data_IF_395776265281
#
_entry.id   IF_395776265281
#
_cell.length_a   1.000
_cell.length_b   1.000
_cell.length_c   1.000
_cell.angle_alpha   90.00
_cell.angle_beta   90.00
_cell.angle_gamma   90.00
#
_symmetry.space_group_name_H-M   'P 1'
#
loop_
_entity.id
_entity.type
_entity.pdbx_description
1 polymer ?
#
# COMPACT_ATOMS: atom_id res chain seq x y z
N UNK A 1 21.67 -24.20 13.40
CA UNK A 1 21.37 -24.12 12.06
C UNK A 1 21.21 -22.48 11.61
N UNK A 2 22.26 -21.70 11.22
CA UNK A 2 22.26 -20.07 10.88
C UNK A 2 21.35 -20.22 9.81
N UNK A 3 19.91 -19.55 10.06
CA UNK A 3 19.52 -19.40 8.67
C UNK A 3 20.39 -17.88 8.45
N UNK A 4 21.07 -18.08 7.12
CA UNK A 4 21.16 -17.41 6.26
C UNK A 4 20.18 -16.18 5.63
N UNK A 5 19.60 -15.24 6.43
CA UNK A 5 19.05 -14.09 6.11
C UNK A 5 19.49 -13.07 5.22
N UNK A 6 18.67 -13.17 3.89
CA UNK A 6 19.30 -12.32 2.77
C UNK A 6 20.21 -10.99 2.91
N UNK A 7 21.32 -10.60 2.08
CA UNK A 7 22.13 -9.49 2.28
C UNK A 7 21.64 -8.31 1.56
N UNK A 8 21.70 -7.15 2.01
CA UNK A 8 21.44 -6.01 1.54
C UNK A 8 22.23 -5.01 0.72
N UNK A 9 22.49 -5.25 -0.71
CA UNK A 9 23.41 -4.50 -1.17
C UNK A 9 23.26 -3.10 -1.34
N UNK A 10 24.15 -1.90 -0.41
CA UNK A 10 23.68 -0.72 -1.13
C UNK A 10 25.07 -0.69 -2.24
N UNK A 11 24.76 -0.33 -3.42
CA UNK A 11 25.59 -0.64 -4.62
C UNK A 11 25.94 0.90 -4.70
N UNK A 12 27.16 1.10 -4.95
CA UNK A 12 27.17 2.72 -5.33
C UNK A 12 27.35 2.59 -7.31
N UNK A 13 27.37 3.70 -7.63
CA UNK A 13 27.31 4.05 -8.98
C UNK A 13 28.29 3.19 -10.02
N UNK A 14 29.75 3.29 -8.52
CA UNK A 14 30.83 2.36 -9.22
C UNK A 14 31.15 1.07 -9.18
N UNK A 15 29.83 0.34 -8.08
CA UNK A 15 29.69 -0.59 -7.77
C UNK A 15 30.68 -1.76 -6.96
N UNK A 16 31.48 -1.08 -6.35
CA UNK A 16 32.98 -0.93 -5.47
C UNK A 16 32.63 -1.13 -4.20
N UNK A 17 31.23 -0.62 -3.42
CA UNK A 17 31.32 -1.04 -1.95
C UNK A 17 30.08 -1.84 -1.78
N UNK A 18 30.45 -3.19 -1.77
CA UNK A 18 29.52 -4.00 -1.23
C UNK A 18 29.32 -3.97 0.48
N UNK A 19 28.52 -3.95 1.23
CA UNK A 19 28.40 -4.08 2.56
C UNK A 19 27.35 -5.25 2.78
N UNK A 20 27.82 -5.90 3.63
CA UNK A 20 27.17 -7.20 3.83
C UNK A 20 26.32 -6.87 5.33
N UNK A 21 24.59 -6.39 5.10
CA UNK A 21 23.80 -5.56 6.08
C UNK A 21 23.07 -6.94 6.39
N UNK A 22 23.21 -7.56 8.05
CA UNK A 22 21.95 -7.98 8.29
C UNK A 22 20.87 -7.35 7.80
N UNK A 23 19.59 -8.42 7.47
CA UNK A 23 18.30 -8.04 7.81
C UNK A 23 17.79 -8.77 9.09
N UNK A 24 17.76 -7.95 10.39
CA UNK A 24 16.96 -8.73 11.65
C UNK A 24 15.92 -8.03 11.95
N UNK A 25 14.83 -8.53 12.20
CA UNK A 25 13.48 -7.34 12.57
C UNK A 25 13.52 -6.40 11.67
N UNK A 26 13.62 -6.89 10.10
CA UNK A 26 13.95 -5.95 8.85
C UNK A 26 13.81 -4.02 9.23
N UNK A 27 14.91 -3.74 10.15
CA UNK A 27 15.67 -2.95 9.72
C UNK A 27 16.96 -3.48 10.02
N UNK A 28 17.92 -2.80 9.39
CA UNK A 28 19.13 -2.67 8.69
C UNK A 28 19.76 -2.62 10.37
N UNK A 29 20.89 -3.47 10.76
CA UNK A 29 21.41 -3.35 12.20
C UNK A 29 23.52 -3.01 11.24
N UNK A 30 23.72 -2.13 11.75
CA UNK A 30 25.21 -1.98 11.41
C UNK A 30 26.26 -1.64 12.74
N UNK A 31 27.11 -2.87 13.05
CA UNK A 31 28.44 -1.84 13.65
C UNK A 31 28.63 -0.97 13.67
N UNK A 32 29.47 -0.05 14.58
CA UNK A 32 30.47 1.56 14.20
C UNK A 32 31.31 0.84 13.47
N UNK A 33 31.87 0.22 13.31
CA UNK A 33 33.36 -0.58 12.57
C UNK A 33 32.53 -0.95 11.01
N UNK A 34 31.49 -1.23 10.80
CA UNK A 34 30.96 -1.44 9.61
C UNK A 34 30.26 -0.12 8.88
N UNK A 35 29.65 1.13 9.79
CA UNK A 35 29.25 2.37 9.84
C UNK A 35 30.99 2.98 9.12
N UNK A 36 31.78 2.64 9.64
CA UNK A 36 33.81 3.87 9.03
C UNK A 36 33.84 2.92 7.38
N UNK A 37 33.36 1.62 7.86
CA UNK A 37 33.58 1.05 6.41
C UNK A 37 32.64 2.07 5.30
N UNK A 38 31.28 1.94 5.70
CA UNK A 38 30.65 1.84 5.04
C UNK A 38 30.04 3.63 4.58
N UNK A 39 30.78 4.63 5.45
CA UNK A 39 30.66 5.91 5.06
C UNK A 39 32.04 6.66 4.76
N UNK A 40 32.96 5.48 4.68
CA UNK A 40 34.61 6.16 4.56
C UNK A 40 35.07 7.15 5.30
N UNK A 41 34.80 7.11 6.55
CA UNK A 41 34.84 7.92 7.97
C UNK A 41 35.88 7.97 8.83
N UNK A 42 36.50 8.50 10.08
CA UNK A 42 37.23 8.21 11.22
C UNK A 42 36.19 7.20 12.17
N UNK A 43 36.66 6.48 12.65
CA UNK A 43 36.13 6.04 14.28
C UNK A 43 35.63 7.08 14.89
N UNK A 44 35.95 7.97 15.61
CA UNK A 44 36.00 9.27 15.88
C UNK A 44 34.83 9.80 15.50
N UNK A 45 34.95 10.20 14.67
CA UNK A 45 34.18 10.92 13.77
C UNK A 45 32.47 10.44 13.86
N UNK A 46 32.14 9.07 13.35
CA UNK A 46 31.38 8.20 13.46
C UNK A 46 30.73 8.09 14.78
N UNK A 47 31.81 7.98 16.34
CA UNK A 47 31.64 8.16 17.54
C UNK A 47 30.52 9.74 17.52
N UNK A 48 31.25 10.71 17.30
CA UNK A 48 31.18 11.81 17.71
C UNK A 48 29.17 12.41 17.23
N UNK A 49 29.26 11.85 16.04
CA UNK A 49 27.75 12.34 15.08
C UNK A 49 26.57 11.19 15.89
N UNK A 50 26.61 9.96 16.35
CA UNK A 50 26.00 9.14 17.54
C UNK A 50 25.76 9.70 18.50
N UNK A 51 26.88 10.14 19.25
CA UNK A 51 26.36 11.10 20.27
C UNK A 51 25.92 12.10 20.34
N UNK A 52 26.00 13.05 19.29
CA UNK A 52 25.25 14.18 19.32
C UNK A 52 23.70 14.10 18.99
N UNK A 53 23.28 12.82 17.90
CA UNK A 53 22.44 12.51 17.51
C UNK A 53 21.34 11.85 18.85
N UNK A 54 21.78 11.25 19.46
CA UNK A 54 21.52 11.15 21.09
C UNK A 54 21.02 12.23 22.15
N UNK A 55 22.24 13.30 21.94
CA UNK A 55 22.20 14.24 22.81
C UNK A 55 21.16 15.36 22.36
N UNK A 56 21.02 15.11 21.13
CA UNK A 56 20.20 16.41 20.49
C UNK A 56 18.71 15.75 20.78
N UNK A 57 18.57 14.94 21.14
CA UNK A 57 17.19 13.83 20.91
C UNK A 57 16.44 13.71 20.04
N UNK A 58 17.31 13.20 18.89
CA UNK A 58 17.06 13.11 17.35
C UNK A 58 16.23 11.68 17.30
N UNK A 59 17.01 10.81 18.44
CA UNK A 59 16.56 8.96 18.37
C UNK A 59 16.93 8.77 19.92
N UNK A 60 15.90 7.80 19.93
CA UNK A 60 16.34 7.39 21.70
C UNK A 60 17.26 6.55 21.54
N UNK A 61 17.96 5.92 22.11
CA UNK A 61 18.86 4.95 22.72
C UNK A 61 18.50 3.75 22.78
N UNK A 62 17.78 3.72 23.29
CA UNK A 62 16.78 2.50 24.13
C UNK A 62 16.13 1.54 22.78
N UNK A 63 15.43 2.41 21.73
CA UNK A 63 14.63 2.10 20.51
C UNK A 63 15.99 1.50 19.61
N UNK A 64 16.84 2.70 19.36
CA UNK A 64 17.98 2.06 18.30
C UNK A 64 19.52 1.73 18.29
N UNK A 65 19.87 1.09 19.54
CA UNK A 65 21.08 0.20 19.81
C UNK A 65 20.31 -0.84 20.60
N UNK A 66 20.71 -1.79 19.96
CA UNK A 66 20.96 -3.80 20.24
C UNK A 66 22.22 -3.93 20.60
N UNK A 67 22.59 -4.52 21.97
CA UNK A 67 23.76 -4.71 21.88
C UNK A 67 24.12 -6.82 21.95
N UNK A 68 25.22 -6.65 20.88
CA UNK A 68 24.75 -8.26 21.39
C UNK A 68 26.10 -8.84 21.23
N UNK A 69 26.08 -10.19 21.85
CA UNK A 69 27.50 -11.01 22.88
C UNK A 69 28.09 -11.50 21.42
N UNK A 70 29.25 -11.13 20.96
CA UNK A 70 30.09 -11.69 19.73
C UNK A 70 31.37 -12.22 20.54
N UNK A 71 31.91 -13.65 20.26
CA UNK A 71 33.03 -14.21 20.53
C UNK A 71 33.89 -14.48 19.45
N UNK A 72 35.24 -13.28 19.59
CA UNK A 72 35.76 -13.12 18.46
C UNK A 72 37.12 -13.74 19.54
N UNK A 73 37.73 -14.37 18.78
CA UNK A 73 39.16 -15.47 19.30
C UNK A 73 40.65 -14.58 18.48
N UNK A 74 40.59 -14.20 19.60
CA UNK A 74 42.19 -12.76 19.67
C UNK A 74 43.39 -14.00 20.35
N UNK A 75 44.42 -14.33 19.24
CA UNK A 75 45.50 -15.38 19.39
C UNK A 75 44.89 -16.97 19.64
N UNK A 76 45.43 -17.25 21.08
CA UNK A 76 44.90 -18.14 21.66
C UNK A 76 43.49 -18.43 22.58
N UNK A 77 42.64 -17.40 21.96
CA UNK A 77 41.45 -17.05 23.77
C UNK A 77 40.71 -16.64 22.80
N UNK A 78 39.45 -17.19 23.08
CA UNK A 78 37.92 -16.74 23.30
C UNK A 78 37.87 -16.02 23.89
N UNK A 79 37.45 -14.43 23.48
CA UNK A 79 37.42 -13.28 24.19
C UNK A 79 35.28 -12.89 23.69
N UNK A 80 34.86 -13.11 25.07
CA UNK A 80 33.14 -12.63 24.65
C UNK A 80 33.28 -10.73 24.88
N UNK A 81 32.78 -10.09 23.96
CA UNK A 81 32.33 -8.57 23.83
C UNK A 81 30.84 -8.23 23.62
N UNK A 82 30.18 -7.41 24.18
CA UNK A 82 28.78 -7.08 24.03
C UNK A 82 29.40 -6.17 22.88
N UNK A 83 28.67 -6.24 21.55
CA UNK A 83 29.41 -5.36 20.64
C UNK A 83 28.14 -4.25 20.57
N UNK A 84 27.99 -2.68 20.06
CA UNK A 84 26.71 -2.09 20.11
C UNK A 84 26.37 -2.27 18.34
N UNK A 85 25.02 -2.71 18.04
CA UNK A 85 24.79 -2.25 16.79
C UNK A 85 23.60 -1.29 17.04
N UNK A 86 23.72 -0.44 15.49
CA UNK A 86 22.39 0.67 15.37
C UNK A 86 21.71 0.22 14.16
N UNK A 87 20.76 0.75 14.50
CA UNK A 87 19.40 0.53 13.51
C UNK A 87 19.61 1.64 12.40
N UNK A 88 18.94 1.09 11.39
CA UNK A 88 18.28 2.14 10.38
C UNK A 88 18.99 3.27 10.22
N UNK A 89 17.81 3.97 11.31
CA UNK A 89 17.65 5.20 11.62
C UNK A 89 18.77 6.09 12.13
N UNK A 90 19.65 5.21 12.52
CA UNK A 90 21.04 6.15 13.20
C UNK A 90 22.36 5.93 12.12
N UNK A 91 21.82 4.66 11.07
CA UNK A 91 22.49 5.26 10.03
C UNK A 91 22.62 6.07 9.03
N UNK A 92 21.01 6.43 8.59
CA UNK A 92 20.56 7.17 8.11
C UNK A 92 21.11 8.90 8.68
N UNK A 93 20.79 8.92 10.13
CA UNK A 93 21.19 10.25 10.69
C UNK A 93 22.73 10.48 10.51
N UNK A 94 23.50 9.24 11.05
CA UNK A 94 24.87 9.58 10.82
C UNK A 94 25.48 9.64 9.17
N UNK A 95 24.72 8.95 8.04
CA UNK A 95 25.17 9.63 6.49
C UNK A 95 24.99 11.06 6.08
N UNK A 96 23.94 11.39 6.72
CA UNK A 96 23.46 12.68 6.73
C UNK A 96 24.90 13.70 7.40
N UNK A 97 24.76 13.58 8.38
CA UNK A 97 26.24 14.01 9.21
C UNK A 97 27.40 13.88 8.78
N UNK A 98 27.92 12.70 7.98
CA UNK A 98 29.39 12.46 7.37
C UNK A 98 29.66 13.15 6.16
N UNK A 99 31.02 13.91 6.72
CA UNK A 99 31.91 14.93 5.51
C UNK A 99 32.77 13.99 4.83
N UNK A 100 32.23 12.94 4.16
CA UNK A 100 33.05 11.84 3.13
C UNK A 100 32.51 11.70 1.51
N UNK A 101 33.39 11.77 0.65
CA UNK A 101 32.63 11.05 -0.76
C UNK A 101 31.36 10.34 -0.35
N UNK A 102 31.53 9.00 0.26
CA UNK A 102 30.83 8.06 0.62
C UNK A 102 29.19 8.93 1.34
N UNK A 103 29.36 10.00 2.12
CA UNK A 103 28.38 10.28 2.60
C UNK A 103 27.53 11.31 1.53
N UNK A 104 28.67 11.95 0.90
CA UNK A 104 27.94 12.86 -0.73
C UNK A 104 27.16 11.91 -1.61
N UNK A 105 27.34 10.79 -2.08
CA UNK A 105 27.05 9.77 -2.61
C UNK A 105 25.36 9.31 -2.22
N UNK A 106 25.40 9.26 -0.99
CA UNK A 106 24.76 8.79 -0.31
C UNK A 106 23.32 9.75 -0.16
N UNK A 107 23.92 10.99 0.32
CA UNK A 107 22.29 12.15 0.28
C UNK A 107 22.02 12.50 -1.12
N UNK A 108 23.27 12.51 -2.34
CA UNK A 108 22.49 12.73 -3.23
C UNK A 108 21.77 11.62 -3.80
N UNK A 109 21.45 10.01 -3.21
CA UNK A 109 20.33 9.01 -3.73
C UNK A 109 19.90 9.21 -2.92
N UNK A 110 20.19 9.56 -1.39
CA UNK A 110 18.58 10.06 -0.51
C UNK A 110 17.87 10.62 -1.00
N UNK A 111 18.45 11.84 -1.56
CA UNK A 111 17.89 13.30 -2.22
C UNK A 111 16.64 12.99 -3.21
N UNK A 112 17.76 12.01 -4.00
CA UNK A 112 16.82 11.54 -5.33
C UNK A 112 15.94 10.53 -4.99
N UNK A 113 15.57 9.92 -4.33
CA UNK A 113 15.01 8.78 -3.67
C UNK A 113 13.43 9.18 -3.15
N UNK A 114 13.74 10.49 -1.96
CA UNK A 114 12.86 11.65 -1.76
C UNK A 114 11.93 12.41 -2.57
N UNK A 115 13.22 12.84 -4.15
CA UNK A 115 12.57 13.86 -4.93
C UNK A 115 11.42 12.83 -5.43
N UNK A 116 11.94 11.48 -6.07
CA UNK A 116 11.03 10.65 -6.52
C UNK A 116 9.98 10.41 -6.23
N UNK A 117 9.64 10.57 -4.72
CA UNK A 117 8.65 10.02 -4.00
C UNK A 117 7.78 11.31 -4.07
N UNK A 118 8.10 12.24 -3.65
CA UNK A 118 7.75 13.69 -3.58
C UNK A 118 6.94 13.78 -5.67
N UNK A 119 7.39 13.81 -6.21
CA UNK A 119 7.11 14.08 -7.97
C UNK A 119 6.30 12.93 -8.20
N UNK A 120 6.51 11.67 -8.08
CA UNK A 120 5.96 10.57 -8.82
C UNK A 120 4.68 9.79 -7.93
N UNK A 121 4.97 10.13 -6.55
CA UNK A 121 4.01 9.47 -5.52
C UNK A 121 4.47 8.04 -5.51
N UNK A 122 5.72 7.30 -5.63
CA UNK A 122 6.03 6.21 -5.29
C UNK A 122 7.87 6.10 -5.46
N UNK A 123 8.42 5.06 -4.52
CA UNK A 123 10.04 5.07 -5.18
C UNK A 123 10.06 3.16 -4.69
N UNK A 124 10.71 2.85 -5.72
CA UNK A 124 10.98 0.99 -5.83
C UNK A 124 12.72 0.96 -5.77
N UNK A 125 12.72 -0.51 -5.59
CA UNK A 125 13.88 -1.28 -6.21
C UNK A 125 13.48 -2.57 -7.03
N UNK A 126 13.54 -1.96 -8.51
CA UNK A 126 13.09 -3.23 -9.33
C UNK A 126 14.32 -4.42 -9.12
N UNK A 127 15.45 -3.90 -8.94
CA UNK A 127 16.19 -5.68 -9.01
C UNK A 127 16.12 -6.35 -7.63
N UNK A 128 15.24 -5.27 -6.35
CA UNK A 128 15.43 -6.72 -5.11
C UNK A 128 14.04 -7.15 -5.35
N UNK A 129 12.66 -6.68 -6.21
CA UNK A 129 11.51 -6.99 -6.11
C UNK A 129 11.52 -8.04 -7.30
N UNK A 130 12.17 -8.32 -8.32
CA UNK A 130 12.36 -9.34 -9.84
C UNK A 130 13.37 -10.36 -9.08
N UNK A 131 13.72 -9.99 -7.86
CA UNK A 131 14.81 -10.96 -7.05
C UNK A 131 13.93 -11.73 -6.24
N UNK A 132 12.37 -12.00 -5.99
CA UNK A 132 11.70 -12.53 -5.25
C UNK A 132 11.28 -11.82 -3.45
N UNK A 133 11.80 -10.17 -3.61
CA UNK A 133 11.50 -9.70 -2.73
C UNK A 133 10.36 -10.14 -1.58
N UNK A 134 10.04 -10.44 -0.26
CA UNK A 134 8.64 -10.93 -0.17
C UNK A 134 7.39 -9.66 0.05
N UNK A 135 7.99 -8.62 -0.46
CA UNK A 135 7.11 -7.79 -0.36
C UNK A 135 6.31 -7.21 -2.01
N UNK A 136 6.87 -8.17 -2.71
CA UNK A 136 6.19 -7.76 -4.17
C UNK A 136 4.60 -8.15 -4.20
N UNK A 137 4.06 -9.24 -3.63
CA UNK A 137 2.37 -9.73 -3.51
C UNK A 137 2.02 -8.17 -3.06
N UNK A 138 2.56 -7.67 -1.40
CA UNK A 138 1.59 -6.52 -1.06
C UNK A 138 1.73 -4.94 -1.54
N UNK A 139 2.43 -5.48 -2.43
CA UNK A 139 2.81 -4.11 -3.51
C UNK A 139 1.71 -3.82 -5.10
N UNK A 140 1.72 -6.12 -5.01
CA UNK A 140 0.69 -5.86 -6.30
C UNK A 140 -0.96 -5.69 -5.56
N UNK A 141 -1.36 -6.19 -4.44
CA UNK A 141 -2.36 -5.15 -3.39
C UNK A 141 -2.34 -4.20 -3.55
N UNK A 142 -1.88 -3.60 -2.92
CA UNK A 142 -1.97 -2.26 -2.79
C UNK A 142 -1.93 -1.61 -4.47
N UNK A 143 -1.43 -1.79 -5.37
CA UNK A 143 -1.76 -1.36 -6.92
C UNK A 143 -3.25 -1.51 -7.69
N UNK A 144 -3.28 -2.84 -7.02
CA UNK A 144 -4.78 -3.47 -7.41
C UNK A 144 -5.65 -2.56 -6.52
N UNK A 145 -5.58 -2.09 -5.48
CA UNK A 145 -6.83 -0.94 -4.84
C UNK A 145 -7.01 -0.07 -5.13
N UNK A 146 -5.42 0.83 -5.20
CA UNK A 146 -5.74 1.88 -6.46
C UNK A 146 -6.53 1.96 -7.61
N UNK A 147 -6.02 1.09 -8.17
CA UNK A 147 -6.79 0.68 -9.74
C UNK A 147 -8.17 0.50 -9.56
N UNK A 148 -8.70 -0.10 -8.46
CA UNK A 148 -9.92 -0.29 -8.42
C UNK A 148 -10.88 1.21 -7.81
N UNK A 149 -10.04 1.58 -6.76
CA UNK A 149 -10.70 3.32 -7.00
C UNK A 149 -11.34 3.94 -7.72
N UNK A 150 -13.29 3.93 -7.29
CA UNK A 150 -13.62 4.23 -8.19
C UNK A 150 -13.21 5.73 -9.19
N UNK A 151 -12.10 6.35 -8.84
CA UNK A 151 -12.23 7.41 -9.69
C UNK A 151 -10.71 7.04 -10.76
N UNK A 152 -9.50 6.19 -10.37
CA UNK A 152 -8.65 5.71 -11.18
C UNK A 152 -9.60 4.94 -12.23
N UNK A 153 -10.48 3.86 -11.90
CA UNK A 153 -11.01 2.79 -12.74
C UNK A 153 -12.38 3.33 -13.96
N UNK A 154 -13.27 4.54 -13.25
CA UNK A 154 -13.63 5.16 -14.34
C UNK A 154 -13.07 6.13 -15.11
N UNK A 155 -12.06 6.60 -14.95
CA UNK A 155 -10.90 7.36 -15.45
C UNK A 155 -10.82 6.31 -16.92
N UNK A 156 -9.96 5.26 -16.39
CA UNK A 156 -9.10 3.96 -17.00
C UNK A 156 -10.09 3.66 -18.21
N UNK A 157 -11.36 2.97 -17.41
CA UNK A 157 -12.69 2.93 -18.56
C UNK A 157 -12.87 3.93 -19.61
N UNK A 158 -13.07 5.34 -19.43
CA UNK A 158 -12.92 5.96 -20.21
C UNK A 158 -12.28 6.32 -21.03
N UNK A 159 -10.60 6.38 -20.91
CA UNK A 159 -9.79 6.39 -21.60
C UNK A 159 -9.91 5.00 -22.77
N UNK A 160 -10.24 4.06 -22.11
CA UNK A 160 -10.28 2.28 -23.37
C UNK A 160 -11.27 2.97 -24.01
N UNK A 161 -13.02 3.27 -23.62
CA UNK A 161 -13.79 3.24 -24.41
C UNK A 161 -14.23 4.38 -25.39
N UNK A 162 -13.12 5.25 -24.79
CA UNK A 162 -13.18 6.12 -25.98
C UNK A 162 -11.80 6.12 -26.58
N UNK A 163 -11.06 5.18 -26.77
CA UNK A 163 -10.61 4.70 -28.14
C UNK A 163 -11.94 3.90 -29.17
N UNK A 164 -13.10 4.09 -29.11
CA UNK A 164 -13.66 3.04 -29.95
C UNK A 164 -14.10 4.20 -31.37
N UNK A 165 -13.53 3.56 -32.36
CA UNK A 165 -14.15 4.41 -33.58
C UNK A 165 -15.18 4.77 -33.43
N UNK A 166 -16.84 4.48 -33.40
CA UNK A 166 -18.04 4.98 -33.15
C UNK A 166 -18.08 5.72 -31.89
N UNK A 167 -16.84 6.30 -31.29
CA UNK A 167 -17.18 6.76 -29.60
C UNK A 167 -17.84 8.44 -29.97
N UNK A 168 -19.39 8.26 -29.43
CA UNK A 168 -20.26 9.12 -28.83
C UNK A 168 -20.27 9.04 -27.16
N UNK A 169 -19.92 10.49 -26.69
CA UNK A 169 -20.47 10.75 -25.40
C UNK A 169 -21.61 10.89 -24.97
N UNK A 170 -22.50 11.24 -26.01
CA UNK A 170 -23.74 11.80 -26.11
C UNK A 170 -24.75 10.41 -26.08
N UNK A 171 -24.29 9.87 -26.81
CA UNK A 171 -25.16 7.76 -27.16
C UNK A 171 -25.61 7.13 -26.02
N UNK A 172 -26.91 6.70 -26.48
CA UNK A 172 -27.24 6.17 -24.80
C UNK A 172 -26.55 5.08 -24.66
N UNK A 173 -26.13 4.22 -25.79
CA UNK A 173 -25.39 2.92 -24.89
C UNK A 173 -23.72 3.82 -24.51
N UNK A 174 -23.42 4.71 -24.45
CA UNK A 174 -22.32 5.23 -23.54
C UNK A 174 -22.51 5.26 -21.98
N UNK A 175 -23.84 6.20 -22.14
CA UNK A 175 -25.03 6.17 -20.88
C UNK A 175 -25.31 4.87 -19.99
N UNK A 176 -25.78 3.93 -20.48
CA UNK A 176 -26.28 3.07 -20.02
C UNK A 176 -25.21 1.82 -19.79
N UNK A 177 -23.88 2.42 -20.61
CA UNK A 177 -22.45 1.54 -20.57
C UNK A 177 -21.69 1.67 -19.14
N UNK A 178 -22.04 3.34 -18.53
CA UNK A 178 -21.22 3.51 -17.30
C UNK A 178 -21.99 3.70 -16.30
N UNK A 179 -23.89 3.22 -16.52
CA UNK A 179 -24.56 3.33 -15.58
C UNK A 179 -24.26 1.74 -15.38
N UNK A 180 -23.74 0.83 -16.05
CA UNK A 180 -24.33 -0.77 -15.66
C UNK A 180 -23.10 -1.41 -15.21
N UNK A 181 -22.08 -0.73 -15.80
CA UNK A 181 -20.53 -1.35 -15.65
C UNK A 181 -19.82 -1.53 -14.21
N UNK A 182 -20.30 -0.73 -13.16
CA UNK A 182 -20.13 -0.48 -12.13
C UNK A 182 -20.95 -1.64 -11.52
N UNK A 183 -22.13 -2.33 -11.69
CA UNK A 183 -23.01 -2.99 -10.88
C UNK A 183 -22.92 -4.50 -11.14
N UNK A 184 -22.57 -4.31 -12.66
CA UNK A 184 -21.85 -5.55 -13.58
C UNK A 184 -20.35 -6.43 -12.61
N UNK A 185 -19.79 -5.80 -11.91
CA UNK A 185 -19.04 -5.91 -11.28
C UNK A 185 -19.00 -6.02 -9.95
N UNK A 186 -19.79 -5.03 -9.31
CA UNK A 186 -20.29 -5.37 -7.84
C UNK A 186 -20.76 -6.74 -7.66
N UNK A 187 -21.60 -6.86 -8.89
CA UNK A 187 -22.74 -8.14 -8.63
C UNK A 187 -21.88 -9.46 -9.03
N UNK A 188 -21.03 -9.36 -9.95
CA UNK A 188 -19.60 -10.31 -9.93
C UNK A 188 -18.48 -10.93 -8.57
N UNK A 189 -18.69 -9.94 -8.19
CA UNK A 189 -17.79 -9.84 -6.87
C UNK A 189 -18.43 -10.27 -5.69
N UNK A 190 -19.59 -9.78 -5.47
CA UNK A 190 -20.59 -10.77 -4.00
C UNK A 190 -22.14 -10.36 -4.55
N UNK A 191 -22.69 -10.46 -4.91
CA UNK A 191 -23.77 -10.83 -6.01
C UNK A 191 -24.81 -9.83 -5.57
N UNK A 192 -24.51 -8.47 -5.33
CA UNK A 192 -25.47 -6.95 -5.51
C UNK A 192 -24.71 -6.12 -6.30
N UNK A 193 -25.63 -5.31 -6.32
CA UNK A 193 -25.36 -3.71 -7.10
C UNK A 193 -24.96 -2.86 -5.84
N UNK A 194 -24.75 -1.89 -6.42
CA UNK A 194 -23.88 -0.69 -5.53
C UNK A 194 -24.64 -0.16 -4.72
N UNK A 195 -25.87 0.25 -5.46
CA UNK A 195 -27.13 0.42 -4.31
C UNK A 195 -27.72 -0.47 -3.61
N UNK A 196 -27.65 -1.52 -3.50
CA UNK A 196 -28.30 -2.98 -2.50
C UNK A 196 -27.10 -2.69 -1.70
N UNK A 197 -25.43 -2.88 -2.01
CA UNK A 197 -25.01 -2.80 -0.93
C UNK A 197 -25.09 -1.88 -0.12
N UNK A 198 -24.82 -0.60 -0.44
CA UNK A 198 -24.87 0.44 -0.03
C UNK A 198 -26.47 0.93 1.26
N UNK A 199 -27.52 0.04 0.51
CA UNK A 199 -28.78 0.42 1.40
C UNK A 199 -28.88 -1.03 2.42
N UNK A 200 -28.39 -1.69 2.00
CA UNK A 200 -28.56 -2.91 3.03
C UNK A 200 -27.50 -2.83 4.22
N UNK A 201 -26.43 -2.04 3.76
CA UNK A 201 -25.32 -2.15 4.99
C UNK A 201 -25.13 -0.86 5.87
N UNK A 202 -25.52 0.28 4.95
CA UNK A 202 -25.65 1.08 6.26
C UNK A 202 -26.59 1.09 7.03
N UNK A 203 -26.00 1.12 8.35
CA UNK A 203 -26.72 1.13 9.55
C UNK A 203 -26.22 1.78 11.02
N UNK A 204 -26.72 2.65 11.15
CA UNK A 204 -26.24 3.39 12.22
C UNK A 204 -25.99 2.92 13.74
N UNK A 205 -26.39 1.81 13.90
CA UNK A 205 -26.57 0.46 14.91
C UNK A 205 -25.22 -0.21 15.16
N UNK A 206 -24.24 -0.26 13.62
CA UNK A 206 -23.48 -1.23 13.80
C UNK A 206 -22.04 -0.25 13.82
N UNK A 207 -21.03 -0.47 14.13
CA UNK A 207 -19.74 0.21 14.49
C UNK A 207 -19.58 0.62 13.33
N UNK A 208 -18.93 1.88 13.44
CA UNK A 208 -18.97 3.10 11.65
C UNK A 208 -20.19 2.60 11.04
N UNK A 209 -20.75 2.34 11.22
CA UNK A 209 -22.52 2.24 10.68
C UNK A 209 -22.57 1.19 9.87
N UNK A 210 -21.28 0.14 9.59
CA UNK A 210 -21.00 -0.62 8.75
C UNK A 210 -19.99 -0.63 7.67
N UNK A 211 -19.19 0.36 8.01
CA UNK A 211 -17.93 0.51 6.92
C UNK A 211 -16.67 -0.17 7.64
N UNK A 212 -16.74 -0.40 6.82
CA UNK A 212 -14.86 -1.57 6.37
C UNK A 212 -14.01 -0.55 6.36
N UNK A 213 -13.78 0.33 5.24
CA UNK A 213 -12.98 1.30 5.18
C UNK A 213 -13.00 2.55 5.34
N UNK A 214 -12.51 3.77 5.95
CA UNK A 214 -12.64 4.76 5.93
C UNK A 214 -11.78 5.24 6.71
N UNK A 215 -11.33 7.08 6.72
CA UNK A 215 -10.32 7.11 6.37
C UNK A 215 -10.37 8.14 8.16
N UNK A 216 -9.33 8.45 8.65
CA UNK A 216 -9.43 8.92 10.28
C UNK A 216 -10.26 8.04 11.17
N UNK A 217 -10.54 9.10 12.47
CA UNK A 217 -11.43 8.24 13.61
C UNK A 217 -12.54 8.11 13.47
N UNK A 218 -13.41 8.15 12.26
CA UNK A 218 -14.42 8.35 12.40
C UNK A 218 -14.89 8.22 10.86
N UNK A 219 -16.31 7.73 10.01
CA UNK A 219 -16.41 7.67 8.84
C UNK A 219 -17.12 9.22 8.46
N UNK A 220 -16.68 9.52 7.13
CA UNK A 220 -16.93 11.17 6.80
C UNK A 220 -18.25 10.81 5.61
N UNK A 221 -18.68 12.27 5.45
CA UNK A 221 -20.31 12.09 4.87
C UNK A 221 -20.08 11.70 3.26
N UNK A 222 -18.91 11.65 2.57
CA UNK A 222 -18.42 11.08 1.25
C UNK A 222 -17.88 10.13 1.63
N UNK A 223 -17.70 9.46 2.38
CA UNK A 223 -17.06 7.69 2.75
C UNK A 223 -18.54 6.79 2.92
N UNK A 224 -19.48 7.34 3.37
CA UNK A 224 -20.79 6.54 3.38
C UNK A 224 -22.15 6.06 2.15
N UNK A 225 -21.31 7.27 0.95
CA UNK A 225 -21.97 7.15 -0.18
C UNK A 225 -21.01 6.25 -1.09
N UNK A 226 -19.88 5.62 -0.55
CA UNK A 226 -19.15 4.81 -1.69
C UNK A 226 -19.16 3.30 -1.38
N UNK A 227 -19.83 2.69 -2.10
CA UNK A 227 -20.33 1.42 -1.73
C UNK A 227 -19.06 0.18 -1.43
N UNK A 228 -18.04 0.65 -2.19
CA UNK A 228 -16.75 -0.13 -1.71
C UNK A 228 -16.54 0.00 -0.18
N UNK A 229 -16.71 0.61 0.57
CA UNK A 229 -16.35 0.58 1.97
C UNK A 229 -17.13 0.33 2.69
N UNK A 230 -18.48 -0.85 2.14
CA UNK A 230 -18.91 -1.48 2.96
C UNK A 230 -18.80 -3.25 2.56
N UNK A 231 -17.53 -3.10 1.93
CA UNK A 231 -17.03 -4.31 1.68
C UNK A 231 -16.11 -4.94 2.20
N UNK A 232 -16.51 -6.10 2.85
CA UNK A 232 -15.23 -7.29 3.63
C UNK A 232 -14.00 -7.18 2.87
N UNK A 233 -12.80 -7.70 3.30
CA UNK A 233 -11.62 -7.92 2.73
C UNK A 233 -11.88 -8.83 1.77
N UNK A 234 -12.60 -10.48 1.52
CA UNK A 234 -12.77 -10.98 0.75
C UNK A 234 -13.45 -10.90 -0.66
N UNK A 235 -15.02 -9.81 -0.28
CA UNK A 235 -15.02 -9.37 -1.45
C UNK A 235 -14.58 -8.05 -2.27
N UNK A 236 -13.57 -7.15 -1.78
CA UNK A 236 -12.70 -6.30 -2.14
C UNK A 236 -11.88 -6.87 -2.79
N UNK A 237 -11.00 -8.05 -2.05
CA UNK A 237 -9.95 -8.46 -2.83
C UNK A 237 -10.47 -8.97 -4.46
N UNK A 238 -11.89 -9.69 -4.30
CA UNK A 238 -12.18 -10.16 -5.61
C UNK A 238 -12.86 -9.14 -6.80
N UNK A 239 -13.38 -7.83 -5.97
CA UNK A 239 -13.77 -6.64 -6.79
C UNK A 239 -12.29 -6.21 -7.51
N UNK A 240 -11.53 -6.03 -6.94
CA UNK A 240 -10.03 -5.62 -7.48
C UNK A 240 -9.56 -6.43 -7.99
N UNK A 241 -9.60 -7.88 -8.21
CA UNK A 241 -9.23 -8.61 -9.05
C UNK A 241 -9.99 -8.52 -10.30
N UNK A 242 -11.06 -8.50 -10.09
CA UNK A 242 -11.87 -8.42 -11.62
C UNK A 242 -12.00 -7.22 -12.39
N UNK A 243 -11.71 -6.01 -11.29
CA UNK A 243 -11.76 -4.79 -12.13
C UNK A 243 -10.25 -4.78 -12.67
N UNK A 244 -9.12 -5.25 -12.31
CA UNK A 244 -7.74 -5.29 -13.05
C UNK A 244 -7.84 -6.38 -14.12
N UNK A 245 -8.39 -7.35 -14.12
CA UNK A 245 -8.40 -8.52 -15.01
C UNK A 245 -8.98 -7.80 -16.36
N UNK A 246 -10.09 -7.26 -16.11
CA UNK A 246 -10.62 -6.81 -17.28
C UNK A 246 -10.05 -5.13 -18.04
N UNK A 247 -9.39 -4.32 -17.09
CA UNK A 247 -8.77 -3.37 -17.14
C UNK A 247 -7.88 -4.15 -18.24
N UNK A 248 -6.73 -4.86 -17.68
CA UNK A 248 -5.71 -5.62 -18.58
C UNK A 248 -6.24 -6.06 -19.57
N UNK A 249 -7.10 -7.33 -20.16
CA UNK A 249 -7.99 -6.74 -21.62
C UNK A 249 -8.08 -6.23 -22.07
N UNK A 250 -8.79 -5.17 -21.80
CA UNK A 250 -8.70 -3.64 -22.56
C UNK A 250 -7.91 -3.44 -22.65
N UNK A 251 -6.56 -3.43 -22.05
CA UNK A 251 -5.42 -2.36 -22.57
C UNK A 251 -4.49 -3.62 -23.69
N UNK A 252 -4.76 -4.51 -23.83
CA UNK A 252 -3.94 -5.48 -24.46
C UNK A 252 -4.70 -5.44 -25.97
N UNK A 253 -6.13 -5.48 -25.86
CA UNK A 253 -6.94 -5.22 -27.48
C UNK A 253 -6.29 -3.77 -27.89
N UNK A 254 -6.09 -2.67 -27.17
CA UNK A 254 -5.82 -1.09 -27.38
C UNK A 254 -4.32 -1.47 -27.99
N UNK A 255 -3.91 -2.02 -27.22
CA UNK A 255 -2.37 -1.81 -27.68
C UNK A 255 -1.95 -2.95 -29.12
N UNK A 256 -3.07 -3.59 -29.50
CA UNK A 256 -2.82 -4.31 -30.48
C UNK A 256 -3.41 -3.79 -31.50
N UNK A 257 -4.12 -2.72 -31.42
CA UNK A 257 -4.86 -2.17 -32.33
C UNK A 257 -5.66 -2.48 -33.31
N UNK A 258 -6.65 -3.32 -32.42
CA UNK A 258 -7.87 -3.84 -32.82
C UNK A 258 -8.56 -2.60 -32.73
N UNK A 259 -9.74 -2.52 -34.22
CA UNK A 259 -10.93 -1.78 -34.22
C UNK A 259 -11.88 -1.91 -33.34
N UNK A 260 -11.84 -1.38 -32.27
CA UNK A 260 -13.14 -1.56 -31.52
C UNK A 260 -14.41 -0.99 -31.30
N UNK A 261 -15.71 -1.00 -31.40
CA UNK A 261 -16.87 -0.33 -31.33
C UNK A 261 -16.99 -0.08 -30.03
N UNK A 262 -17.96 0.73 -29.50
CA UNK A 262 -18.64 0.86 -28.39
C UNK A 262 -19.17 -0.22 -27.53
N UNK A 263 -19.81 -0.61 -28.89
CA UNK A 263 -20.77 -2.87 -28.53
C UNK A 263 -19.35 -3.80 -28.12
N UNK A 264 -18.65 -3.41 -28.85
CA UNK A 264 -17.07 -4.50 -28.90
C UNK A 264 -16.66 -4.48 -27.26
N UNK A 265 -16.41 -3.11 -26.87
CA UNK A 265 -16.28 -3.20 -25.65
C UNK A 265 -17.21 -4.26 -24.26
N UNK A 266 -18.72 -3.40 -24.48
CA UNK A 266 -19.66 -3.65 -23.55
C UNK A 266 -19.76 -5.61 -23.88
N UNK A 267 -19.28 -6.06 -25.01
CA UNK A 267 -19.09 -7.61 -25.06
C UNK A 267 -18.05 -7.78 -24.75
N UNK A 268 -16.74 -7.26 -24.57
CA UNK A 268 -15.25 -7.98 -23.76
C UNK A 268 -16.31 -7.79 -22.33
N UNK A 269 -16.53 -6.91 -21.66
CA UNK A 269 -17.49 -7.01 -20.41
C UNK A 269 -17.86 -8.27 -19.77
N UNK A 270 -18.78 -8.17 -20.88
CA UNK A 270 -20.30 -9.30 -21.10
C UNK A 270 -19.28 -10.51 -21.00
N UNK A 271 -18.25 -11.08 -22.03
CA UNK A 271 -17.47 -12.11 -22.19
C UNK A 271 -16.76 -12.66 -20.92
N UNK A 272 -15.75 -11.65 -20.32
CA UNK A 272 -15.13 -11.34 -19.55
C UNK A 272 -15.93 -12.13 -18.34
N UNK A 273 -17.23 -11.78 -17.64
CA UNK A 273 -17.59 -12.50 -16.93
C UNK A 273 -18.38 -13.48 -17.03
N UNK A 274 -18.61 -13.50 -18.01
CA UNK A 274 -19.16 -15.30 -18.42
C UNK A 274 -18.11 -16.25 -18.49
N UNK A 275 -16.68 -16.04 -18.58
CA UNK A 275 -15.35 -16.58 -18.63
C UNK A 275 -15.43 -17.03 -17.19
N UNK A 276 -15.57 -16.20 -16.48
CA UNK A 276 -14.76 -15.94 -15.17
C UNK A 276 -16.25 -16.81 -14.24
N UNK A 277 -16.97 -17.60 -14.76
CA UNK A 277 -17.60 -18.21 -13.86
C UNK A 277 -18.63 -16.92 -12.74
N UNK A 278 -18.85 -16.13 -12.69
CA UNK A 278 -19.12 -14.87 -12.20
C UNK A 278 -20.89 -15.33 -12.57
N UNK A 279 -21.63 -15.14 -11.34
CA UNK A 279 -23.57 -14.43 -12.33
C UNK A 279 -23.17 -13.10 -12.59
N UNK A 280 -23.99 -12.68 -13.79
CA UNK A 280 -23.78 -11.60 -14.46
C UNK A 280 -25.06 -11.34 -14.22
N UNK A 281 -25.06 -9.81 -13.38
CA UNK A 281 -26.45 -8.94 -13.47
C UNK A 281 -27.21 -8.81 -14.79
N UNK A 282 -28.59 -9.31 -14.97
CA UNK A 282 -29.08 -9.12 -15.89
C UNK A 282 -30.28 -7.65 -16.01
N UNK A 283 -30.69 -7.84 -14.93
CA UNK A 283 -31.46 -6.23 -14.67
C UNK A 283 -30.79 -5.12 -14.10
N UNK A 284 -31.87 -4.35 -13.62
CA UNK A 284 -31.34 -3.28 -12.73
C UNK A 284 -31.17 -3.19 -11.57
N UNK A 285 -31.04 -4.15 -10.81
CA UNK A 285 -31.55 -4.48 -9.12
C UNK A 285 -32.27 -4.13 -8.33
N UNK A 286 -32.87 -4.30 -7.44
CA UNK A 286 -34.19 -3.81 -6.27
C UNK A 286 -34.06 -2.92 -5.82
N UNK A 287 -32.84 -2.34 -5.89
CA UNK A 287 -32.86 -0.33 -5.02
C UNK A 287 -32.36 0.63 -5.95
N UNK A 288 -32.74 1.16 -6.10
CA UNK A 288 -32.58 2.59 -6.68
C UNK A 288 -31.10 3.51 -6.05
N UNK A 289 -30.49 3.89 -6.94
CA UNK A 289 -29.13 4.89 -6.26
C UNK A 289 -29.68 5.95 -5.74
N UNK A 290 -31.05 6.20 -5.78
CA UNK A 290 -31.17 7.53 -5.49
C UNK A 290 -31.85 7.32 -3.59
N UNK A 291 -32.70 5.80 -3.55
CA UNK A 291 -33.36 5.64 -2.33
C UNK A 291 -32.00 5.25 -1.20
N UNK A 292 -30.65 4.36 -1.92
CA UNK A 292 -30.03 3.80 -1.25
C UNK A 292 -28.64 5.39 -0.50
N UNK A 293 -28.59 6.14 -1.55
CA UNK A 293 -28.36 7.92 -0.55
C UNK A 293 -28.67 8.41 0.09
N UNK A 294 -30.10 8.51 0.35
CA UNK A 294 -31.02 8.91 1.27
C UNK A 294 -31.33 8.14 1.95
N UNK A 295 -31.01 6.69 2.33
CA UNK A 295 -31.19 5.57 3.74
C UNK A 295 -29.38 5.98 3.94
N UNK A 296 -28.45 6.16 3.56
CA UNK A 296 -27.06 6.32 3.85
C UNK A 296 -26.96 7.16 4.95
N UNK A 297 -27.37 8.74 4.02
CA UNK A 297 -27.61 9.94 4.74
C UNK A 297 -28.20 10.26 6.04
N UNK A 298 -29.29 9.54 6.13
CA UNK A 298 -30.59 9.38 6.84
C UNK A 298 -30.06 8.49 8.28
N UNK A 299 -28.75 7.54 8.49
CA UNK A 299 -28.30 6.53 9.10
C UNK A 299 -27.22 7.41 9.53
N UNK A 300 -26.43 8.07 9.11
CA UNK A 300 -25.15 8.99 8.97
C UNK A 300 -25.66 10.09 10.09
N UNK A 301 -26.69 10.78 9.71
CA UNK A 301 -27.33 12.06 10.86
C UNK A 301 -27.71 11.20 11.86
N UNK A 302 -28.12 10.07 12.09
CA UNK A 302 -28.62 9.38 13.76
C UNK A 302 -27.19 8.84 13.79
N UNK A 303 -26.14 8.04 12.74
CA UNK A 303 -24.57 7.93 13.89
C UNK A 303 -24.29 9.26 14.41
N UNK A 304 -24.08 10.58 13.60
CA UNK A 304 -23.30 11.63 14.17
C UNK A 304 -24.32 12.02 15.53
N UNK A 305 -25.54 12.06 15.88
CA UNK A 305 -26.40 12.33 17.00
C UNK A 305 -26.24 11.79 18.05
N UNK A 306 -25.33 10.72 18.23
CA UNK A 306 -25.17 9.80 19.15
C UNK A 306 -24.23 10.23 19.80
N UNK A 307 -23.85 10.69 21.18
CA UNK A 307 -23.04 11.23 22.26
C UNK A 307 -21.41 11.07 21.84
N UNK A 308 -21.04 12.08 21.57
CA UNK A 308 -19.53 11.99 20.43
C UNK A 308 -18.07 11.55 20.95
N UNK A 309 -18.29 11.53 22.35
CA UNK A 309 -16.93 10.50 22.98
C UNK A 309 -17.09 9.26 23.49
N UNK A 310 -18.25 8.30 23.31
CA UNK A 310 -17.86 7.11 22.99
C UNK A 310 -18.37 6.10 22.28
N UNK A 311 -16.25 6.00 21.49
CA UNK A 311 -16.39 4.66 20.52
C UNK A 311 -16.58 3.17 21.59
N UNK A 312 -17.49 2.81 20.71
CA UNK A 312 -18.03 1.27 21.27
C UNK A 312 -16.49 0.55 21.74
N UNK A 313 -16.44 -0.44 22.31
CA UNK A 313 -15.97 -1.01 23.13
C UNK A 313 -15.04 -1.98 21.29
N UNK A 314 -15.93 -2.34 21.00
CA UNK A 314 -16.09 -2.84 19.36
C UNK A 314 -15.28 -1.57 18.45
N UNK A 315 -15.57 -0.32 18.44
CA UNK A 315 -14.98 0.78 17.42
C UNK A 315 -13.51 0.84 18.21
N UNK A 316 -13.53 0.67 19.42
CA UNK A 316 -11.85 1.01 19.83
C UNK A 316 -10.84 -0.11 19.38
N UNK A 317 -11.92 -1.55 19.63
CA UNK A 317 -11.22 -2.80 19.39
C UNK A 317 -10.57 -2.66 17.96
N UNK A 318 -11.50 -2.39 16.86
CA UNK A 318 -11.47 -2.61 15.36
C UNK A 318 -10.30 -1.22 15.23
N UNK A 319 -10.40 -0.35 15.96
CA UNK A 319 -9.14 1.02 15.73
C UNK A 319 -8.25 1.00 16.31
N UNK A 320 -7.66 -0.56 16.78
CA UNK A 320 -6.81 -0.90 17.90
C UNK A 320 -6.09 -1.89 16.76
N UNK A 321 -6.84 -2.54 16.41
CA UNK A 321 -6.86 -3.77 15.45
C UNK A 321 -6.32 -3.13 13.83
N UNK A 322 -7.10 -1.96 13.24
CA UNK A 322 -5.85 -1.11 12.66
C UNK A 322 -4.65 -0.40 12.94
N UNK A 323 -4.44 -0.15 14.38
CA UNK A 323 -2.95 0.31 14.23
C UNK A 323 -2.25 -0.98 14.82
N UNK A 324 -2.62 -2.19 15.32
CA UNK A 324 -2.08 -3.11 15.41
C UNK A 324 -1.93 -4.09 14.07
N UNK A 325 -2.39 -3.83 13.22
CA UNK A 325 -2.28 -4.16 11.65
C UNK A 325 -1.44 -3.05 10.86
N UNK A 326 -1.57 -1.45 11.10
CA UNK A 326 -0.41 -0.90 10.99
C UNK A 326 0.78 -1.08 11.50
N UNK A 327 0.55 -1.52 12.95
CA UNK A 327 2.19 -1.34 13.27
C UNK A 327 2.27 -3.00 13.00
N UNK A 328 2.04 -4.08 12.68
CA UNK A 328 2.20 -5.11 11.99
C UNK A 328 2.30 -5.91 10.40
N UNK A 329 2.25 -4.63 9.90
CA UNK A 329 2.97 -4.35 8.37
C UNK A 329 4.20 -3.61 8.45
N UNK A 330 4.11 -2.75 9.32
CA UNK A 330 5.50 -1.73 10.24
C UNK A 330 6.35 -2.54 10.66
N UNK A 331 5.91 -4.20 11.52
CA UNK A 331 6.69 -5.02 11.67
C UNK A 331 7.15 -6.06 10.84
N UNK A 332 6.39 -6.36 9.76
CA UNK A 332 7.15 -7.47 8.79
C UNK A 332 7.97 -6.54 7.88
N UNK A 333 7.54 -5.31 7.74
CA UNK A 333 8.68 -4.12 7.12
C UNK A 333 9.83 -4.13 8.62
N UNK A 334 9.54 -4.71 9.75
CA UNK A 334 10.43 -5.23 10.69
C UNK A 334 10.50 -6.50 11.07
N UNK A 335 10.38 -7.65 9.54
CA UNK A 335 11.00 -8.77 9.70
C UNK A 335 12.21 -8.87 8.40
#
# INVERSE_FOLDING_TARGET
>A
MAEQQDIFIYQTEDGVTKIQVQLTDSTVWLTQAAMVELFQSSKANISEHIKHIFEEGELQEEATVRKFRTVQTEGTREVTRNIDYYNLDVIISVGYRVKSLRGTQFRIWATERLREYLIKGFTMNDDLLKQGGGYFEELLDRIRDIRSSEKVFYRKVLEIYATSIDYNPSAETTKLFFQTVQNKLHWAAHGHTVAEVMFERANSGQPFMGLTAFNGKKPSKSEITIAKNYLNEEELAILNRLVSAYLDIAEVNAMQQKAMTMKDWIGVLDGFMKMSQQTILHDAGKISAELAQRKALTEYETYKSKPQDELSEVEKQFLASIEQAEKQVRKIKKK
#
